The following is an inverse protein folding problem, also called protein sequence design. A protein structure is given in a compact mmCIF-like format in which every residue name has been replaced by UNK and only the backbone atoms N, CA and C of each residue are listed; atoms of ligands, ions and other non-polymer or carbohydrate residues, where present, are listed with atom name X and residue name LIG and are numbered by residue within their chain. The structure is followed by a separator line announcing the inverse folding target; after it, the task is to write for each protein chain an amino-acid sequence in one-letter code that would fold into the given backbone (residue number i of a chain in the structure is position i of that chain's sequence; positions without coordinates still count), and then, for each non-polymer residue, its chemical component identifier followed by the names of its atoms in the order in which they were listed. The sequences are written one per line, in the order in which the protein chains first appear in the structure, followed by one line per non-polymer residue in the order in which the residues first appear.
data_IF_006251619109
#
_entry.id   IF_006251619109
#
_cell.length_a   1.000
_cell.length_b   1.000
_cell.length_c   1.000
_cell.angle_alpha   90.00
_cell.angle_beta   90.00
_cell.angle_gamma   90.00
#
_symmetry.space_group_name_H-M   'P 1'
#
loop_
_entity.id
_entity.type
_entity.pdbx_description
1 polymer ?
#
# COMPACT_ATOMS: atom_id res chain seq x y z
N UNK A 1 1.27 22.54 -6.50
CA UNK A 1 1.81 21.92 -4.54
C UNK A 1 2.98 22.00 -4.14
N UNK A 2 2.93 22.45 -2.64
CA UNK A 2 4.88 22.43 -2.63
C UNK A 2 5.07 20.96 -2.21
N UNK A 3 6.36 20.50 -2.37
CA UNK A 3 6.76 19.20 -2.07
C UNK A 3 6.63 18.66 -1.06
N UNK A 4 6.42 19.58 0.34
CA UNK A 4 6.14 19.09 1.64
C UNK A 4 4.50 18.73 1.65
N UNK A 5 3.63 19.06 0.73
CA UNK A 5 2.49 18.90 0.54
C UNK A 5 2.10 17.21 0.10
N UNK A 6 3.12 16.82 -0.84
CA UNK A 6 2.72 15.55 -1.71
C UNK A 6 3.19 14.30 -0.95
N UNK A 7 4.56 14.82 -0.17
CA UNK A 7 5.47 13.83 1.15
C UNK A 7 4.72 13.59 1.99
N UNK A 8 3.42 14.69 2.80
CA UNK A 8 2.64 14.67 3.30
C UNK A 8 1.48 13.57 2.77
N UNK A 9 1.35 13.63 1.87
CA UNK A 9 0.22 13.05 0.73
C UNK A 9 0.54 11.34 1.09
N UNK A 10 2.00 11.07 0.07
CA UNK A 10 2.34 9.97 0.04
C UNK A 10 2.19 9.24 1.48
N UNK A 11 3.13 9.94 2.49
CA UNK A 11 3.18 9.51 3.69
C UNK A 11 1.60 8.73 4.28
N UNK A 12 0.41 9.38 4.23
CA UNK A 12 -0.61 9.07 4.53
C UNK A 12 -1.34 8.24 3.49
N UNK A 13 -1.22 7.74 2.42
CA UNK A 13 -1.83 7.32 1.46
C UNK A 13 -1.88 5.93 2.29
N UNK A 14 -2.67 4.99 1.93
CA UNK A 14 -2.94 3.61 2.48
C UNK A 14 -3.15 2.48 1.23
N UNK A 15 -3.85 2.92 0.02
CA UNK A 15 -4.09 2.12 -1.24
C UNK A 15 -3.28 2.54 -2.71
N UNK A 16 -3.17 1.60 -3.30
CA UNK A 16 -2.45 1.64 -4.67
C UNK A 16 -2.63 3.10 -5.28
N UNK A 17 -4.33 3.09 -5.54
CA UNK A 17 -5.05 3.72 -6.16
C UNK A 17 -4.85 5.69 -6.07
N UNK A 18 -4.63 5.46 -4.54
CA UNK A 18 -4.10 6.81 -3.92
C UNK A 18 -2.84 7.18 -3.97
N UNK A 19 -2.13 6.41 -4.60
CA UNK A 19 -0.46 6.35 -4.73
C UNK A 19 -0.17 6.98 -6.23
N UNK A 20 -1.13 6.31 -6.83
CA UNK A 20 -1.40 6.30 -8.18
C UNK A 20 -1.92 8.14 -8.45
N UNK A 21 -2.59 8.43 -7.89
CA UNK A 21 -3.76 9.54 -8.40
C UNK A 21 -2.87 10.80 -7.51
N UNK A 22 -1.97 10.64 -6.60
CA UNK A 22 -0.78 11.47 -6.35
C UNK A 22 0.53 11.24 -7.24
N UNK A 23 0.82 10.43 -7.98
CA UNK A 23 2.00 10.21 -9.14
C UNK A 23 0.87 10.99 -10.33
N UNK A 24 -0.43 10.87 -10.70
CA UNK A 24 -0.61 11.31 -11.79
C UNK A 24 -0.58 13.17 -11.90
N UNK A 25 -1.39 13.43 -10.45
CA UNK A 25 -1.24 14.99 -10.22
C UNK A 25 0.02 15.68 -9.93
N UNK A 26 1.37 14.76 -9.53
CA UNK A 26 2.80 15.19 -9.49
C UNK A 26 3.47 15.54 -11.01
N UNK A 27 3.21 15.01 -12.06
CA UNK A 27 3.55 14.70 -13.02
C UNK A 27 2.86 15.58 -13.81
N UNK A 28 1.95 16.19 -13.49
CA UNK A 28 1.18 17.56 -14.10
C UNK A 28 1.58 18.75 -13.20
N UNK A 29 2.50 19.16 -12.61
CA UNK A 29 2.78 20.05 -11.61
C UNK A 29 3.69 21.11 -12.12
N UNK A 30 3.56 21.58 -12.65
CA UNK A 30 4.87 22.80 -12.90
C UNK A 30 6.08 23.30 -12.37
N UNK A 31 5.39 22.96 -10.92
CA UNK A 31 6.10 23.91 -9.93
C UNK A 31 6.88 22.78 -8.87
N UNK A 32 7.08 21.74 -8.99
CA UNK A 32 7.96 21.03 -8.84
C UNK A 32 9.17 20.69 -9.67
N UNK A 33 10.35 21.28 -8.93
CA UNK A 33 11.78 20.93 -9.76
C UNK A 33 12.32 19.76 -10.17
N UNK A 34 12.58 18.73 -11.00
CA UNK A 34 12.79 17.59 -11.13
C UNK A 34 13.32 16.72 -10.81
N UNK A 35 14.13 17.02 -9.53
CA UNK A 35 15.00 16.70 -8.57
C UNK A 35 13.93 16.56 -7.41
N UNK A 36 13.11 17.13 -7.38
CA UNK A 36 11.69 17.10 -6.09
C UNK A 36 11.39 16.01 -6.47
N UNK A 37 10.33 15.94 -7.79
CA UNK A 37 10.19 14.59 -8.90
C UNK A 37 10.46 13.28 -8.63
N UNK A 38 11.37 13.73 -8.96
CA UNK A 38 12.52 12.03 -8.58
C UNK A 38 12.63 11.26 -6.96
N UNK A 39 12.39 12.88 -6.18
CA UNK A 39 12.77 12.16 -4.81
C UNK A 39 11.07 11.53 -4.58
N UNK A 40 10.05 12.47 -5.07
CA UNK A 40 8.70 11.35 -4.90
C UNK A 40 8.32 11.18 -5.72
N UNK A 41 8.77 10.65 -7.22
CA UNK A 41 8.61 9.31 -7.54
C UNK A 41 9.06 8.13 -6.51
N UNK A 42 10.15 8.34 -6.26
CA UNK A 42 10.95 7.36 -5.28
C UNK A 42 10.28 7.21 -3.90
N UNK A 43 9.60 7.86 -3.30
CA UNK A 43 9.13 7.39 -1.88
C UNK A 43 7.87 6.87 -2.72
N UNK A 44 6.65 7.31 -3.29
CA UNK A 44 5.44 6.64 -4.22
C UNK A 44 6.55 5.25 -4.66
N UNK A 45 7.25 4.47 -5.00
CA UNK A 45 7.32 3.59 -5.29
C UNK A 45 7.53 2.51 -3.69
N UNK A 46 8.54 3.18 -2.80
CA UNK A 46 8.65 2.33 -1.48
C UNK A 46 7.31 2.27 -1.07
N UNK A 47 6.47 3.56 -0.83
CA UNK A 47 4.85 2.96 -0.32
C UNK A 47 4.18 1.85 -1.16
N UNK A 48 4.11 2.03 -2.61
CA UNK A 48 3.77 1.00 -3.40
C UNK A 48 3.66 -0.46 -2.76
N UNK A 49 5.19 -0.38 -2.32
CA UNK A 49 5.81 -2.31 -1.93
C UNK A 49 5.22 -2.28 -0.60
N UNK A 50 5.27 -1.13 0.18
CA UNK A 50 4.65 -1.17 1.74
C UNK A 50 3.33 -1.70 1.47
N UNK A 51 2.97 -1.12 0.84
CA UNK A 51 0.77 -1.39 0.75
C UNK A 51 0.90 -2.70 0.32
N UNK A 52 1.43 -3.03 -0.91
CA UNK A 52 1.96 -4.65 -1.56
C UNK A 52 1.93 -5.54 -0.04
N UNK A 53 3.16 -5.72 0.51
CA UNK A 53 3.90 -6.26 1.36
C UNK A 53 2.75 -6.51 2.61
N UNK A 54 2.22 -5.23 2.95
CA UNK A 54 0.98 -5.34 4.30
C UNK A 54 -0.04 -6.23 4.03
N UNK A 55 -0.57 -6.28 2.81
CA UNK A 55 -1.84 -6.80 1.50
C UNK A 55 -1.44 -8.47 1.85
N UNK A 56 -0.53 -8.54 1.51
CA UNK A 56 0.28 -10.30 1.37
C UNK A 56 0.39 -11.00 3.33
N UNK A 57 1.05 -10.04 3.73
CA UNK A 57 0.77 -10.58 5.46
C UNK A 57 -0.52 -10.65 5.62
N UNK A 58 -1.31 -10.24 5.66
CA UNK A 58 -2.93 -9.72 5.69
C UNK A 58 -3.62 -11.20 5.07
N UNK A 59 -3.20 -11.33 3.82
CA UNK A 59 -3.85 -12.45 3.18
C UNK A 59 -3.52 -13.92 4.22
N UNK A 60 -2.13 -13.95 4.21
CA UNK A 60 -1.66 -15.24 4.39
C UNK A 60 -1.86 -15.50 5.92
N UNK A 61 -2.47 -14.34 6.99
CA UNK A 61 -3.05 -14.25 8.57
C UNK A 61 -4.62 -14.90 8.29
N UNK A 62 -4.84 -14.86 7.30
CA UNK A 62 -6.25 -14.91 6.92
C UNK A 62 -6.61 -16.56 6.31
N UNK A 63 -5.65 -16.95 5.53
CA UNK A 63 -5.40 -18.00 5.25
C UNK A 63 -5.69 -19.28 6.04
N UNK A 64 -3.86 -18.96 7.22
CA UNK A 64 -4.09 -19.91 8.19
C UNK A 64 -5.24 -19.83 9.21
N UNK A 65 -5.80 -18.82 9.90
CA UNK A 65 -7.49 -18.89 10.56
C UNK A 65 -8.04 -19.62 9.86
N UNK A 66 -8.28 -19.48 8.42
CA UNK A 66 -9.38 -20.63 8.07
C UNK A 66 -8.86 -21.87 8.15
N UNK A 67 -7.36 -21.99 7.46
CA UNK A 67 -7.02 -23.70 7.88
C UNK A 67 -7.49 -24.17 9.18
N UNK A 68 -7.40 -23.37 10.35
CA UNK A 68 -7.15 -23.86 11.85
C UNK A 68 -8.72 -23.91 11.71
N UNK A 69 -9.89 -23.42 11.61
CA UNK A 69 -11.54 -23.23 12.08
C UNK A 69 -11.75 -24.46 11.26
N UNK A 70 -11.21 -24.94 9.68
CA UNK A 70 -11.95 -26.09 8.93
C UNK A 70 -11.02 -27.41 9.50
N UNK A 71 -10.00 -27.03 9.79
CA UNK A 71 -9.32 -28.55 10.41
C UNK A 71 -10.55 -28.94 12.06
N UNK A 72 -10.49 -27.97 12.98
CA UNK A 72 -11.69 -27.98 14.13
C UNK A 72 -13.26 -28.24 13.64
N UNK A 73 -13.65 -28.35 12.50
CA UNK A 73 -14.96 -28.68 12.54
C UNK A 73 -14.93 -30.09 12.13
N UNK A 74 -13.82 -30.63 11.41
CA UNK A 74 -13.45 -31.78 10.57
C UNK A 74 -13.63 -32.81 11.75
N UNK A 75 -12.81 -32.02 13.33
CA UNK A 75 -12.55 -33.06 13.97
C UNK A 75 -13.97 -33.48 15.24
N UNK A 76 -14.71 -32.12 14.83
CA UNK A 76 -16.23 -32.16 16.10
C UNK A 76 -16.83 -32.83 14.95
N UNK A 77 -16.87 -33.16 13.82
CA UNK A 77 -18.07 -33.93 13.11
C UNK A 77 -17.40 -35.79 12.74
N UNK A 78 -16.34 -36.15 13.62
CA UNK A 78 -16.13 -37.26 13.55
C UNK A 78 -16.10 -37.87 15.30
N UNK A 79 -16.96 -37.50 15.86
CA UNK A 79 -17.20 -37.68 17.18
C UNK A 79 -18.34 -37.53 17.63
#
# INVERSE_FOLDING_TARGET
MLFIEYKRKINTATTLKELDKILDDLELDEDISDNELYNLKKMINTKKLEIKSDQIKKDFKTKEKKEEEEKKQEIEMDI
#
